data_IF_536466624093
#
_entry.id   IF_536466624093
#
_cell.length_a   1.000
_cell.length_b   1.000
_cell.length_c   1.000
_cell.angle_alpha   90.00
_cell.angle_beta   90.00
_cell.angle_gamma   90.00
#
_symmetry.space_group_name_H-M   'P 1'
#
loop_
_entity.id
_entity.type
_entity.pdbx_description
1 polymer ?
#
# COMPACT_ATOMS: atom_id res chain seq x y z
N UNK A 1 26.32 27.42 -1.99
CA UNK A 1 26.45 27.26 -3.50
C UNK A 1 26.25 25.53 -2.84
N UNK A 2 25.27 24.94 -3.63
CA UNK A 2 25.38 23.98 -3.96
C UNK A 2 25.59 22.71 -3.60
N UNK A 3 25.19 21.54 -2.48
CA UNK A 3 25.89 20.32 -2.37
C UNK A 3 24.47 19.62 -2.57
N UNK A 4 24.10 19.11 -3.92
CA UNK A 4 23.87 18.12 -4.67
C UNK A 4 23.83 16.76 -4.50
N UNK A 5 22.19 16.54 -2.83
CA UNK A 5 22.40 14.93 -2.26
C UNK A 5 21.60 14.09 -3.29
N UNK A 6 22.46 13.93 -4.36
CA UNK A 6 21.80 12.47 -5.04
C UNK A 6 21.70 11.56 -4.42
N UNK A 7 20.30 10.96 -3.96
CA UNK A 7 19.60 10.18 -3.42
C UNK A 7 19.56 9.08 -4.15
N UNK A 8 20.30 7.93 -4.18
CA UNK A 8 20.61 6.73 -4.53
C UNK A 8 19.78 5.44 -3.63
N UNK A 9 18.60 5.30 -4.32
CA UNK A 9 18.06 4.55 -4.18
C UNK A 9 18.72 3.29 -3.97
N UNK A 10 18.59 2.52 -2.42
CA UNK A 10 19.17 0.80 -2.08
C UNK A 10 18.00 -0.16 -2.06
N UNK A 11 17.87 -0.57 -3.10
CA UNK A 11 16.86 -1.55 -3.59
C UNK A 11 17.58 -2.92 -2.88
N UNK A 12 16.67 -3.55 -2.19
CA UNK A 12 17.51 -4.32 -1.14
C UNK A 12 17.37 -5.95 -2.38
N UNK A 13 19.10 -6.89 -2.22
CA UNK A 13 19.09 -7.86 -3.58
C UNK A 13 18.72 -9.33 -2.95
N UNK A 14 17.60 -9.58 -3.31
CA UNK A 14 17.48 -11.42 -2.90
C UNK A 14 16.19 -11.55 -3.65
N UNK A 15 16.59 -12.15 -4.97
CA UNK A 15 16.26 -13.79 -5.11
C UNK A 15 16.84 -14.26 -6.07
N UNK A 16 18.70 -15.33 -5.84
CA UNK A 16 19.11 -16.08 -7.01
C UNK A 16 18.32 -17.41 -7.23
N UNK A 17 17.65 -17.42 -8.43
CA UNK A 17 16.86 -18.77 -8.68
C UNK A 17 18.02 -19.76 -9.25
N UNK A 18 17.88 -20.89 -8.27
CA UNK A 18 18.66 -22.02 -9.02
C UNK A 18 18.52 -23.11 -9.93
N UNK A 19 18.76 -23.18 -11.19
CA UNK A 19 18.32 -23.98 -12.52
C UNK A 19 18.71 -25.05 -12.42
N UNK A 20 18.08 -26.04 -11.94
CA UNK A 20 18.59 -27.60 -12.16
C UNK A 20 16.90 -28.14 -11.88
N UNK A 21 16.35 -28.71 -13.42
CA UNK A 21 15.56 -30.36 -13.11
C UNK A 21 15.75 -30.88 -14.30
N UNK A 22 16.46 -31.36 -15.02
CA UNK A 22 15.90 -32.42 -15.99
C UNK A 22 15.16 -33.18 -15.29
N UNK A 23 14.45 -33.98 -16.35
CA UNK A 23 13.26 -34.65 -15.90
C UNK A 23 12.55 -35.01 -17.46
N UNK A 24 13.04 -36.67 -18.27
CA UNK A 24 12.70 -36.99 -19.04
C UNK A 24 12.01 -37.94 -19.14
N UNK A 25 10.59 -38.05 -19.97
CA UNK A 25 9.34 -39.29 -19.82
C UNK A 25 8.85 -39.32 -20.64
N UNK A 26 9.34 -39.88 -21.97
CA UNK A 26 8.54 -40.92 -22.97
C UNK A 26 6.85 -40.22 -23.45
N UNK A 27 7.00 -40.49 -24.63
CA UNK A 27 5.33 -40.47 -25.75
C UNK A 27 4.59 -41.15 -24.82
N UNK A 28 3.48 -40.47 -24.81
CA UNK A 28 2.12 -41.78 -25.45
C UNK A 28 0.61 -40.28 -26.26
N UNK A 29 0.93 -40.83 -26.96
CA UNK A 29 -0.38 -40.16 -27.60
C UNK A 29 -1.91 -40.20 -27.63
N UNK A 30 -2.46 -38.90 -27.08
CA UNK A 30 -3.55 -38.77 -26.71
C UNK A 30 -4.24 -37.94 -27.37
N UNK A 31 -5.58 -38.26 -28.64
CA UNK A 31 -5.64 -37.25 -29.17
C UNK A 31 -6.73 -36.14 -28.46
N UNK A 32 -6.68 -34.87 -28.83
CA UNK A 32 -7.28 -33.33 -28.41
C UNK A 32 -8.74 -33.82 -28.94
N UNK A 33 -9.55 -34.04 -27.74
CA UNK A 33 -11.06 -33.49 -27.44
C UNK A 33 -10.68 -32.45 -26.01
N UNK A 34 -10.59 -31.12 -26.34
CA UNK A 34 -11.23 -30.13 -25.14
C UNK A 34 -11.33 -28.73 -25.94
N UNK A 35 -12.94 -28.37 -25.97
CA UNK A 35 -13.58 -27.00 -26.38
C UNK A 35 -12.53 -25.96 -25.44
N UNK A 36 -12.02 -25.51 -26.16
CA UNK A 36 -11.39 -24.26 -25.59
C UNK A 36 -12.31 -22.82 -25.59
N UNK A 37 -13.40 -23.35 -24.12
CA UNK A 37 -14.17 -22.19 -23.69
C UNK A 37 -12.85 -20.87 -23.47
N UNK A 38 -12.78 -20.45 -24.72
CA UNK A 38 -12.29 -18.99 -24.58
C UNK A 38 -13.06 -18.06 -23.55
N UNK A 39 -12.73 -17.86 -22.04
CA UNK A 39 -13.17 -17.24 -21.09
C UNK A 39 -13.37 -15.73 -20.97
N UNK A 40 -13.95 -15.25 -21.78
CA UNK A 40 -14.11 -13.57 -21.98
C UNK A 40 -14.57 -13.31 -20.79
N UNK A 41 -13.15 -12.94 -20.17
CA UNK A 41 -13.25 -12.37 -19.05
C UNK A 41 -13.93 -10.61 -19.30
N UNK A 42 -15.08 -9.94 -18.79
CA UNK A 42 -15.84 -9.44 -19.32
C UNK A 42 -14.68 -7.84 -19.11
N UNK A 43 -14.52 -6.82 -19.37
CA UNK A 43 -13.87 -5.86 -19.33
C UNK A 43 -13.70 -4.85 -17.97
N UNK A 44 -14.32 -4.98 -17.46
CA UNK A 44 -14.47 -4.73 -15.60
C UNK A 44 -13.98 -5.83 -15.19
N UNK A 45 -13.69 -6.92 -15.15
CA UNK A 45 -13.00 -7.75 -14.31
C UNK A 45 -11.45 -7.49 -14.68
N UNK A 46 -11.36 -7.72 -15.86
CA UNK A 46 -10.14 -7.30 -16.12
C UNK A 46 -9.15 -5.71 -15.77
N UNK A 47 -10.13 -4.70 -15.80
CA UNK A 47 -9.43 -3.53 -15.45
C UNK A 47 -9.60 -3.72 -13.57
N UNK A 48 -10.52 -4.45 -13.01
CA UNK A 48 -10.03 -4.64 -11.20
C UNK A 48 -8.84 -5.77 -10.87
N UNK A 49 -8.53 -6.29 -11.57
CA UNK A 49 -7.73 -7.21 -11.91
C UNK A 49 -6.44 -6.77 -11.77
N UNK A 50 -6.00 -5.99 -12.85
CA UNK A 50 -5.00 -5.15 -13.24
C UNK A 50 -4.53 -4.14 -12.00
N UNK A 51 -6.23 -3.44 -11.39
CA UNK A 51 -5.82 -2.50 -10.55
C UNK A 51 -5.65 -3.05 -8.96
N UNK A 52 -5.71 -4.36 -8.96
CA UNK A 52 -5.48 -5.14 -7.45
C UNK A 52 -4.07 -5.00 -7.28
N UNK A 53 -3.12 -5.91 -8.90
CA UNK A 53 -2.17 -6.05 -8.64
C UNK A 53 -1.37 -5.06 -8.81
N UNK A 54 -1.49 -3.54 -9.42
CA UNK A 54 -1.04 -3.13 -8.95
C UNK A 54 -0.44 -2.17 -7.77
N UNK A 55 -2.03 -2.08 -6.88
CA UNK A 55 -1.66 -1.78 -5.49
C UNK A 55 -1.23 -2.76 -4.72
N UNK A 56 -1.00 -3.91 -4.92
CA UNK A 56 -0.50 -5.10 -4.27
C UNK A 56 1.07 -4.72 -4.55
N UNK A 57 1.48 -4.81 -5.04
CA UNK A 57 3.08 -4.43 -6.15
C UNK A 57 3.63 -3.19 -5.39
N UNK A 58 2.55 -1.84 -5.43
CA UNK A 58 3.43 -0.73 -4.25
C UNK A 58 3.06 -0.83 -2.93
N UNK A 59 1.92 -1.44 -2.51
CA UNK A 59 1.81 -1.24 -0.88
C UNK A 59 3.37 -2.64 -0.26
N UNK A 60 3.43 -3.43 -1.37
CA UNK A 60 4.53 -4.37 -0.94
C UNK A 60 5.92 -3.92 -1.04
N UNK A 61 6.06 -2.88 -1.85
CA UNK A 61 7.30 -2.14 -2.44
C UNK A 61 8.11 -0.95 -1.33
N UNK A 62 6.41 -0.28 -0.51
CA UNK A 62 6.36 0.33 0.64
C UNK A 62 6.97 -0.48 1.64
N UNK A 63 6.74 -1.63 1.48
CA UNK A 63 7.38 -2.85 2.88
C UNK A 63 6.18 -3.40 3.67
N UNK A 64 5.02 -2.86 3.23
CA UNK A 64 4.05 -3.88 3.80
C UNK A 64 4.23 -5.41 3.78
N UNK A 65 3.63 -5.97 4.54
CA UNK A 65 3.86 -7.89 4.75
C UNK A 65 2.61 -8.31 3.30
N UNK A 66 2.83 -9.29 2.97
CA UNK A 66 1.43 -10.25 2.39
C UNK A 66 0.20 -10.01 2.81
N UNK A 67 0.16 -10.03 4.17
CA UNK A 67 -1.00 -10.19 5.30
C UNK A 67 -1.59 -9.24 5.37
N UNK A 68 -1.05 -7.67 5.83
CA UNK A 68 -0.91 -6.63 5.82
C UNK A 68 -1.80 -6.01 4.38
N UNK A 69 -1.20 -6.23 3.20
CA UNK A 69 -1.76 -5.93 1.61
C UNK A 69 -2.84 -6.67 1.41
N UNK A 70 -3.44 -7.82 1.73
CA UNK A 70 -4.29 -8.58 1.56
C UNK A 70 -5.40 -8.01 2.69
N UNK A 71 -5.23 -7.91 3.85
CA UNK A 71 -6.06 -6.97 4.51
C UNK A 71 -6.71 -5.19 4.78
N UNK A 72 -5.94 -5.30 3.31
CA UNK A 72 -5.78 -3.70 3.31
C UNK A 72 -6.77 -3.37 1.94
N UNK A 73 -6.31 -4.67 1.26
CA UNK A 73 -7.03 -4.32 0.04
C UNK A 73 -8.59 -5.13 -0.08
N UNK A 74 -8.90 -5.91 0.99
CA UNK A 74 -10.04 -6.52 1.32
C UNK A 74 -10.92 -5.58 2.39
N UNK A 75 -10.36 -4.38 2.58
CA UNK A 75 -10.84 -3.51 4.02
C UNK A 75 -12.09 -2.55 3.30
N UNK A 76 -13.13 -2.72 4.46
CA UNK A 76 -13.96 -1.52 3.77
C UNK A 76 -13.92 -0.36 3.17
N UNK A 77 -12.74 0.14 3.41
CA UNK A 77 -12.27 1.43 3.31
C UNK A 77 -12.16 1.71 1.93
N UNK A 78 -12.42 0.94 1.10
CA UNK A 78 -12.25 1.25 -0.62
C UNK A 78 -11.24 1.70 -1.28
N UNK A 79 -9.61 1.50 -0.84
CA UNK A 79 -8.69 2.18 -1.15
C UNK A 79 -8.73 1.06 -2.58
N UNK A 80 -9.19 0.54 -3.24
CA UNK A 80 -9.77 0.23 -4.90
C UNK A 80 -10.16 1.29 -5.40
N UNK A 81 -10.94 2.47 -5.12
CA UNK A 81 -11.73 3.61 -5.52
C UNK A 81 -10.36 4.53 -5.92
N UNK A 82 -9.30 4.83 -5.27
CA UNK A 82 -8.66 5.50 -5.01
C UNK A 82 -7.29 5.46 -6.82
N UNK A 83 -6.81 6.52 -7.10
CA UNK A 83 -5.75 6.23 -8.52
C UNK A 83 -5.06 5.57 -7.81
N UNK A 84 -3.71 5.44 -8.86
CA UNK A 84 -2.64 5.15 -8.25
C UNK A 84 -1.78 5.78 -7.74
N UNK A 85 -1.78 7.33 -8.28
CA UNK A 85 -1.18 8.39 -8.27
C UNK A 85 -1.46 9.33 -6.89
N UNK A 86 -2.31 9.02 -5.81
CA UNK A 86 -2.90 9.41 -4.90
C UNK A 86 -3.00 8.72 -3.77
N UNK A 87 -2.98 6.87 -4.44
CA UNK A 87 -2.18 6.21 -2.77
C UNK A 87 -0.68 6.53 -2.91
N UNK A 88 -0.29 6.56 -4.07
CA UNK A 88 1.83 6.92 -3.84
C UNK A 88 1.77 7.98 -2.80
N UNK A 89 1.25 9.09 -3.20
CA UNK A 89 0.89 10.31 -2.52
C UNK A 89 0.66 10.54 -1.11
N UNK A 90 -0.61 9.71 -0.97
CA UNK A 90 -0.51 9.54 0.51
C UNK A 90 -0.06 9.09 1.15
N UNK A 91 0.48 7.34 0.46
CA UNK A 91 1.65 6.63 1.32
C UNK A 91 3.19 7.22 1.62
N UNK A 92 3.70 8.50 0.77
CA UNK A 92 4.62 9.36 1.07
C UNK A 92 4.53 9.75 2.30
N UNK A 93 3.02 10.73 1.89
CA UNK A 93 2.95 12.21 3.19
C UNK A 93 2.83 10.89 4.49
N UNK A 94 2.72 9.78 4.74
CA UNK A 94 2.76 8.77 5.90
C UNK A 94 4.71 8.65 6.02
N UNK A 95 5.15 8.06 5.14
CA UNK A 95 6.53 7.32 5.45
C UNK A 95 7.16 9.02 5.56
N UNK A 96 7.28 9.92 5.33
CA UNK A 96 7.49 11.53 5.74
C UNK A 96 7.70 11.48 7.40
N UNK A 97 6.28 10.98 7.81
CA UNK A 97 6.07 11.37 9.38
C UNK A 97 6.76 9.98 9.94
N UNK A 98 6.76 8.49 9.61
CA UNK A 98 7.29 7.67 10.82
C UNK A 98 7.66 6.90 9.55
N UNK A 99 8.54 6.22 9.97
CA UNK A 99 9.12 4.79 8.89
C UNK A 99 9.33 3.82 9.88
N UNK A 100 8.58 3.85 11.02
CA UNK A 100 8.59 2.49 12.02
C UNK A 100 7.62 1.12 11.45
N UNK A 101 7.52 -0.16 12.05
CA UNK A 101 7.07 -1.11 11.60
C UNK A 101 5.14 -1.08 12.53
N UNK A 102 5.68 -0.19 13.29
CA UNK A 102 4.16 0.60 13.80
C UNK A 102 3.27 1.32 12.78
N UNK A 103 3.90 2.28 11.92
CA UNK A 103 3.30 2.56 10.70
C UNK A 103 2.32 2.00 10.16
N UNK A 104 2.87 0.76 9.60
CA UNK A 104 2.16 -0.87 8.69
C UNK A 104 1.01 -1.03 9.66
N UNK A 105 1.64 -1.51 11.12
CA UNK A 105 0.33 -1.45 11.67
C UNK A 105 -0.86 -0.57 11.95
N UNK A 106 -0.88 0.36 12.17
CA UNK A 106 -1.65 1.62 12.10
C UNK A 106 -2.14 1.62 10.90
N UNK A 107 -2.02 1.81 9.68
CA UNK A 107 -2.75 1.71 8.67
C UNK A 107 -2.94 0.58 8.22
N UNK A 108 -2.63 -0.49 8.73
CA UNK A 108 -3.87 -1.80 8.15
C UNK A 108 -4.75 -1.66 8.98
N UNK A 109 -4.68 -1.67 10.65
CA UNK A 109 -5.61 -1.58 11.48
C UNK A 109 -6.69 -0.67 11.02
N UNK A 110 -6.39 1.08 10.27
CA UNK A 110 -7.30 1.48 10.07
C UNK A 110 -6.73 2.53 8.33
N UNK A 111 -7.14 1.20 7.65
CA UNK A 111 -6.96 1.49 6.34
C UNK A 111 -7.25 2.81 5.59
N UNK A 112 -8.30 3.30 6.13
CA UNK A 112 -9.18 4.30 5.77
C UNK A 112 -8.33 5.35 5.87
N UNK A 113 -7.30 5.74 6.53
CA UNK A 113 -6.32 6.61 6.84
C UNK A 113 -5.44 6.90 5.52
N UNK A 114 -5.42 5.53 4.60
CA UNK A 114 -5.16 5.57 3.24
C UNK A 114 -5.80 6.30 1.91
N UNK A 115 -7.08 5.95 2.47
CA UNK A 115 -7.88 6.96 1.82
C UNK A 115 -8.22 7.80 1.63
N UNK A 116 -7.58 9.21 2.99
CA UNK A 116 -8.01 10.39 2.57
C UNK A 116 -6.80 11.21 1.86
N UNK A 117 -7.46 12.46 1.62
CA UNK A 117 -6.70 13.26 0.45
C UNK A 117 -5.19 13.66 1.05
N UNK A 118 -4.41 13.24 -0.08
CA UNK A 118 -3.17 13.37 0.31
C UNK A 118 -2.44 15.01 0.79
N UNK A 119 -3.60 16.55 0.37
CA UNK A 119 -3.26 17.52 0.94
C UNK A 119 -3.98 17.46 2.44
N UNK A 120 -5.15 17.05 2.68
CA UNK A 120 -5.48 16.68 3.74
C UNK A 120 -5.08 16.40 4.97
N UNK A 121 -4.06 14.43 4.69
CA UNK A 121 -3.29 14.46 5.15
C UNK A 121 -2.13 15.79 5.52
N UNK A 122 -1.56 16.01 5.05
CA UNK A 122 -0.18 17.08 4.93
C UNK A 122 -1.39 18.38 6.29
N UNK A 123 -2.05 19.11 5.90
CA UNK A 123 -2.62 19.79 6.54
C UNK A 123 -2.80 19.52 7.86
N UNK A 124 -3.38 17.97 8.34
CA UNK A 124 -3.54 17.85 9.41
C UNK A 124 -2.45 17.81 10.13
N UNK A 125 -1.23 17.14 9.44
CA UNK A 125 -0.08 17.05 10.34
C UNK A 125 -0.13 18.57 10.79
N UNK A 126 0.04 19.07 9.94
CA UNK A 126 0.09 20.87 10.38
C UNK A 126 -0.11 21.40 12.01
N UNK A 127 -1.35 21.21 11.10
CA UNK A 127 -2.37 21.30 12.27
C UNK A 127 -2.14 20.65 14.41
N UNK A 128 -1.93 19.54 13.93
CA UNK A 128 -1.58 18.68 14.97
C UNK A 128 -0.55 18.98 15.36
N UNK A 129 0.83 19.31 14.39
CA UNK A 129 2.22 19.85 15.14
C UNK A 129 1.97 21.08 16.03
N UNK A 130 0.65 21.76 16.01
CA UNK A 130 0.50 23.08 16.81
C UNK A 130 0.01 22.87 18.16
N UNK A 131 -0.09 21.30 18.72
CA UNK A 131 -0.59 20.99 20.05
C UNK A 131 0.52 20.19 20.23
N UNK A 132 0.74 19.19 19.78
CA UNK A 132 1.22 18.50 19.65
C UNK A 132 3.29 18.01 19.20
N UNK A 133 3.70 17.62 20.28
CA UNK A 133 5.21 17.02 19.34
C UNK A 133 5.05 16.27 18.14
N UNK A 134 5.85 16.05 17.50
CA UNK A 134 6.33 15.02 16.67
C UNK A 134 6.12 13.74 17.01
N UNK A 135 6.76 13.29 18.22
CA UNK A 135 6.83 11.81 19.14
C UNK A 135 5.32 11.80 19.27
N UNK A 136 4.55 12.59 19.76
CA UNK A 136 3.20 12.71 20.63
C UNK A 136 2.21 12.41 19.06
N UNK A 137 2.20 13.21 18.07
CA UNK A 137 1.88 12.85 16.77
C UNK A 137 1.74 11.06 16.61
N UNK A 138 3.17 10.59 16.11
CA UNK A 138 3.55 9.09 15.88
C UNK A 138 2.88 8.20 17.04
N UNK A 139 2.64 8.73 18.53
CA UNK A 139 1.91 7.46 19.32
C UNK A 139 0.59 7.94 18.65
N UNK A 140 -0.21 9.24 18.90
CA UNK A 140 -1.62 9.22 18.57
C UNK A 140 -2.24 8.25 17.20
N UNK A 141 -1.10 8.54 16.38
CA UNK A 141 -1.48 7.51 14.78
C UNK A 141 -1.40 5.61 15.21
N UNK A 142 -1.00 5.55 16.40
CA UNK A 142 -0.86 4.18 16.80
C UNK A 142 -1.90 4.02 18.10
N UNK A 143 -2.38 4.64 19.13
CA UNK A 143 -3.35 4.30 19.83
C UNK A 143 -4.54 5.20 19.55
N UNK A 144 -4.57 6.15 18.91
CA UNK A 144 -6.21 7.16 18.43
C UNK A 144 -5.89 7.85 17.22
N UNK A 145 -5.75 6.89 16.30
CA UNK A 145 -5.80 7.10 14.66
C UNK A 145 -7.03 7.90 14.27
N UNK A 146 -8.40 8.01 14.69
CA UNK A 146 -9.33 8.17 14.40
C UNK A 146 -8.96 10.16 14.81
N UNK A 147 -8.36 11.06 15.35
CA UNK A 147 -7.67 11.96 15.34
C UNK A 147 -7.20 12.99 14.14
N UNK A 148 -6.74 11.62 13.03
CA UNK A 148 -6.54 12.28 11.61
C UNK A 148 -7.89 12.21 11.00
N UNK A 149 -9.10 11.62 11.21
CA UNK A 149 -9.91 11.78 10.81
C UNK A 149 -11.35 12.95 11.71
N UNK A 150 -11.12 13.43 12.88
CA UNK A 150 -11.92 14.11 13.15
C UNK A 150 -12.02 15.34 12.96
N UNK A 151 -12.77 16.54 13.58
CA UNK A 151 -12.70 18.07 12.74
C UNK A 151 -11.74 18.60 14.10
N UNK A 152 -10.78 18.94 13.36
CA UNK A 152 -9.87 19.77 14.19
C UNK A 152 -9.71 20.59 15.45
N UNK A 153 -11.78 21.62 15.21
CA UNK A 153 -11.76 22.56 16.42
C UNK A 153 -12.28 21.40 17.87
N UNK A 154 -12.62 20.12 17.24
CA UNK A 154 -13.21 19.12 18.35
C UNK A 154 -12.20 18.87 18.82
N UNK A 155 -11.10 18.38 18.19
CA UNK A 155 -9.87 18.02 18.53
C UNK A 155 -9.25 18.91 19.59
N UNK A 156 -9.28 19.70 18.81
CA UNK A 156 -8.70 21.25 20.10
C UNK A 156 -9.25 21.38 21.54
N UNK A 157 -10.74 20.96 21.33
CA UNK A 157 -11.18 21.19 22.82
C UNK A 157 -11.34 20.10 23.75
N UNK A 158 -11.08 19.21 23.22
CA UNK A 158 -10.67 17.91 23.91
C UNK A 158 -9.18 17.33 24.78
#
# INVERSE_FOLDING_TARGET
>A
MECLRTFIFRIPPKCRLSVTNVIRFSHSSVKPQSSNTSKYMPPMILASEKKITVFTNLLLNYGFSKGQVNHILNSPAGILNLNEKDLTANLLNWYSFETSNKLYTALTANAELLTLDPKYVNSRFTELMTLFTKTDINKLLNTCPKVFLDDFDVIRKK
#
